data_IF_668017447143
#
_entry.id   IF_668017447143
#
_cell.length_a   1.000
_cell.length_b   1.000
_cell.length_c   1.000
_cell.angle_alpha   90.00
_cell.angle_beta   90.00
_cell.angle_gamma   90.00
#
_symmetry.space_group_name_H-M   'P 1'
#
loop_
_entity.id
_entity.type
_entity.pdbx_description
1 polymer ?
#
# COMPACT_ATOMS: atom_id res chain seq x y z
N UNK A 1 34.84 -17.31 41.70
CA UNK A 1 36.33 -18.44 41.61
C UNK A 1 37.08 -18.83 39.92
N UNK A 2 38.07 -18.17 39.70
CA UNK A 2 39.28 -18.20 39.25
C UNK A 2 38.62 -18.45 37.66
N UNK A 3 39.22 -18.10 36.25
CA UNK A 3 40.30 -16.71 36.33
C UNK A 3 40.19 -17.05 34.52
N UNK A 4 40.51 -16.30 33.70
CA UNK A 4 41.21 -16.10 32.88
C UNK A 4 42.29 -16.85 31.82
N UNK A 5 42.24 -16.63 30.94
CA UNK A 5 43.42 -16.80 30.05
C UNK A 5 43.22 -16.20 28.62
N UNK A 6 44.26 -15.24 28.32
CA UNK A 6 43.86 -14.35 26.79
C UNK A 6 45.32 -15.02 26.22
N UNK A 7 45.59 -14.88 25.21
CA UNK A 7 46.70 -14.46 24.66
C UNK A 7 46.67 -14.35 22.35
N UNK A 8 46.92 -13.61 22.42
CA UNK A 8 47.25 -12.81 21.02
C UNK A 8 48.64 -12.84 20.33
N UNK A 9 48.73 -12.94 19.33
CA UNK A 9 49.94 -12.96 18.51
C UNK A 9 50.03 -12.61 16.75
N UNK A 10 49.63 -11.40 16.12
CA UNK A 10 50.69 -10.54 15.94
C UNK A 10 51.30 -10.84 14.66
N UNK A 11 50.94 -9.91 13.47
CA UNK A 11 51.61 -9.34 12.50
C UNK A 11 52.78 -10.52 11.69
N UNK A 12 52.77 -10.19 10.32
CA UNK A 12 53.99 -9.90 9.66
C UNK A 12 53.58 -9.60 8.26
N UNK A 13 54.17 -8.37 7.82
CA UNK A 13 53.95 -7.92 6.24
C UNK A 13 55.51 -8.48 5.75
N UNK A 14 55.48 -8.60 4.24
CA UNK A 14 56.19 -8.72 3.36
C UNK A 14 55.80 -8.31 2.11
N UNK A 15 56.41 -7.02 1.41
CA UNK A 15 56.20 -6.71 -0.01
C UNK A 15 57.70 -7.04 -0.51
N UNK A 16 57.55 -7.57 -1.54
CA UNK A 16 58.53 -7.28 -2.97
C UNK A 16 58.25 -7.38 -4.52
N UNK A 17 58.80 -6.12 -4.78
CA UNK A 17 58.17 -6.14 -6.28
C UNK A 17 59.62 -6.61 -7.07
N UNK A 18 59.79 -7.08 -8.38
CA UNK A 18 60.45 -7.17 -9.30
C UNK A 18 59.78 -7.24 -10.47
N UNK A 19 60.04 -6.48 -11.76
CA UNK A 19 60.07 -6.03 -12.97
C UNK A 19 60.55 -6.77 -13.86
N UNK A 20 59.96 -7.89 -14.98
CA UNK A 20 60.65 -8.25 -15.91
C UNK A 20 59.71 -9.13 -17.38
N UNK A 21 60.20 -7.98 -18.30
CA UNK A 21 59.79 -8.18 -19.77
C UNK A 21 60.15 -9.57 -20.44
N UNK A 22 59.53 -10.21 -20.96
CA UNK A 22 60.14 -10.99 -22.09
C UNK A 22 58.71 -11.76 -22.76
N UNK A 23 59.08 -11.89 -23.92
CA UNK A 23 57.88 -11.96 -25.42
C UNK A 23 58.20 -13.46 -25.51
N UNK A 24 56.97 -14.62 -25.69
CA UNK A 24 56.90 -15.36 -26.80
C UNK A 24 56.12 -16.39 -26.53
N UNK A 25 55.02 -16.52 -28.00
CA UNK A 25 53.70 -17.27 -27.86
C UNK A 25 53.95 -18.60 -27.36
N UNK A 26 52.72 -19.22 -27.08
CA UNK A 26 52.15 -20.55 -27.23
C UNK A 26 50.96 -20.70 -26.55
N UNK A 27 50.05 -21.40 -27.42
CA UNK A 27 48.32 -21.53 -27.28
C UNK A 27 48.08 -22.99 -26.39
N UNK A 28 46.86 -22.10 -26.21
CA UNK A 28 45.60 -23.04 -25.39
C UNK A 28 46.08 -24.11 -24.37
N UNK A 29 44.79 -24.70 -23.74
CA UNK A 29 42.65 -23.83 -23.64
C UNK A 29 42.39 -23.14 -22.40
N UNK A 30 41.79 -22.40 -22.28
CA UNK A 30 40.77 -21.39 -21.20
C UNK A 30 39.95 -22.45 -20.32
N UNK A 31 40.42 -22.14 -19.46
CA UNK A 31 39.82 -22.42 -18.43
C UNK A 31 38.36 -21.46 -17.71
N UNK A 32 37.40 -21.30 -18.28
CA UNK A 32 36.72 -20.22 -17.76
C UNK A 32 36.32 -20.00 -15.78
N UNK A 33 36.99 -19.19 -15.33
CA UNK A 33 36.15 -18.86 -14.26
C UNK A 33 35.29 -17.97 -14.73
N UNK A 34 34.13 -18.28 -14.27
CA UNK A 34 33.15 -17.33 -14.36
C UNK A 34 33.16 -16.48 -13.12
N UNK A 35 33.92 -15.50 -12.93
CA UNK A 35 33.53 -14.41 -12.00
C UNK A 35 32.82 -13.71 -11.91
N UNK A 36 31.25 -14.11 -11.08
CA UNK A 36 30.19 -13.24 -10.99
C UNK A 36 30.58 -12.04 -10.72
N UNK A 37 30.27 -10.87 -11.59
CA UNK A 37 30.26 -9.56 -11.80
C UNK A 37 28.41 -9.40 -11.74
N UNK A 38 28.12 -8.84 -10.76
CA UNK A 38 26.50 -8.34 -10.86
C UNK A 38 26.41 -7.48 -11.79
N UNK A 39 26.82 -7.58 -12.93
CA UNK A 39 25.88 -6.45 -13.62
C UNK A 39 24.96 -5.37 -13.30
N UNK A 40 24.68 -4.27 -12.91
CA UNK A 40 23.19 -3.69 -12.84
C UNK A 40 23.43 -3.78 -14.58
N UNK A 41 22.47 -4.64 -15.51
CA UNK A 41 22.21 -4.35 -16.22
C UNK A 41 20.95 -3.46 -16.47
N UNK A 42 21.20 -2.29 -17.00
CA UNK A 42 19.55 -1.29 -17.16
C UNK A 42 19.37 -2.47 -18.23
N UNK A 43 18.14 -3.29 -17.81
CA UNK A 43 17.94 -4.05 -19.30
C UNK A 43 16.80 -3.70 -20.42
N UNK A 44 16.61 -3.86 -21.23
CA UNK A 44 16.17 -3.94 -22.38
C UNK A 44 14.91 -3.11 -21.87
N UNK A 45 14.12 -2.38 -21.96
CA UNK A 45 12.82 -2.15 -21.47
C UNK A 45 11.97 -2.72 -22.31
N UNK A 46 10.36 -2.98 -21.56
CA UNK A 46 9.42 -3.87 -22.61
C UNK A 46 9.04 -2.83 -23.55
N UNK A 47 8.30 -2.67 -24.61
CA UNK A 47 7.73 -1.72 -25.43
C UNK A 47 6.31 -1.95 -24.60
N UNK A 48 5.94 -0.99 -25.05
CA UNK A 48 4.39 -0.46 -24.30
C UNK A 48 3.33 -1.21 -25.06
N UNK A 49 3.06 -2.36 -26.44
CA UNK A 49 2.47 -2.81 -27.03
C UNK A 49 2.67 -4.18 -26.22
N UNK A 50 3.85 -4.39 -25.69
CA UNK A 50 4.16 -6.14 -25.40
C UNK A 50 3.85 -6.02 -24.03
N UNK A 51 3.61 -4.92 -22.89
CA UNK A 51 3.28 -5.01 -21.47
C UNK A 51 1.74 -5.45 -21.29
N UNK A 52 2.25 -6.63 -20.68
CA UNK A 52 1.45 -7.02 -19.87
C UNK A 52 0.72 -7.26 -18.45
N UNK A 53 0.11 -6.60 -17.43
CA UNK A 53 -0.33 -6.10 -16.26
C UNK A 53 -1.34 -6.90 -15.74
N UNK A 54 -1.02 -7.72 -14.74
CA UNK A 54 -1.89 -8.39 -13.51
C UNK A 54 -2.18 -7.98 -12.37
N UNK A 55 -3.57 -8.21 -12.47
CA UNK A 55 -3.87 -7.36 -10.98
C UNK A 55 -5.04 -8.94 -10.58
N UNK A 56 -4.19 -8.88 -8.94
CA UNK A 56 -5.11 -9.71 -8.22
C UNK A 56 -5.46 -9.37 -7.20
N UNK A 57 -7.39 -9.08 -7.06
CA UNK A 57 -8.28 -8.52 -5.98
C UNK A 57 -8.88 -9.30 -5.01
N UNK A 58 -8.87 -9.01 -3.69
CA UNK A 58 -9.64 -9.72 -2.76
C UNK A 58 -11.11 -9.91 -2.61
N UNK A 59 -11.67 -9.03 -3.51
CA UNK A 59 -13.15 -8.57 -3.24
C UNK A 59 -13.39 -8.21 -4.99
N UNK A 60 -15.08 -7.78 -5.76
CA UNK A 60 -14.71 -7.43 -7.10
C UNK A 60 -15.04 -5.57 -6.82
N UNK A 61 -14.32 -5.44 -7.50
CA UNK A 61 -13.86 -4.05 -8.00
C UNK A 61 -15.55 -3.58 -8.25
N UNK A 62 -16.56 -3.97 -8.77
CA UNK A 62 -18.00 -3.71 -9.70
C UNK A 62 -18.69 -3.57 -8.26
N UNK A 63 -18.32 -3.41 -7.14
CA UNK A 63 -19.08 -3.05 -5.52
C UNK A 63 -18.76 -1.41 -5.58
N UNK A 64 -18.07 -0.70 -6.49
CA UNK A 64 -18.39 0.55 -6.62
C UNK A 64 -17.61 1.48 -5.13
N UNK A 65 -17.25 1.14 -4.23
CA UNK A 65 -16.99 1.49 -3.01
C UNK A 65 -15.85 0.55 -2.51
N UNK A 66 -14.78 0.87 -1.63
CA UNK A 66 -13.73 0.01 -0.43
C UNK A 66 -12.54 -0.48 -1.60
N UNK A 67 -11.96 -1.04 -0.52
CA UNK A 67 -10.54 -1.67 -0.62
C UNK A 67 -10.37 -1.95 -2.54
N UNK A 68 -10.73 -2.99 -2.63
CA UNK A 68 -10.57 -3.85 -4.25
C UNK A 68 -10.78 -2.84 -5.20
N UNK A 69 -11.97 -1.68 -5.26
CA UNK A 69 -12.14 -0.82 -5.70
C UNK A 69 -11.39 0.41 -5.61
N UNK A 70 -11.06 0.86 -4.74
CA UNK A 70 -9.70 1.73 -5.00
C UNK A 70 -8.33 1.13 -5.54
N UNK A 71 -8.16 -0.61 -5.79
CA UNK A 71 -7.14 -0.53 -6.04
C UNK A 71 -7.37 -0.65 -8.05
N UNK A 72 -8.67 -1.01 -8.15
CA UNK A 72 -8.83 -1.26 -9.93
C UNK A 72 -8.72 0.02 -9.99
N UNK A 73 -9.17 1.52 -9.44
CA UNK A 73 -8.99 2.81 -10.43
C UNK A 73 -8.29 3.10 -10.25
N UNK A 74 -7.18 2.57 -9.16
CA UNK A 74 -5.03 2.76 -9.83
C UNK A 74 -4.89 2.25 -10.84
N UNK A 75 -5.55 1.25 -10.91
CA UNK A 75 -5.40 0.34 -12.54
C UNK A 75 -5.49 1.23 -13.47
N UNK A 76 -6.94 1.44 -13.20
CA UNK A 76 -7.64 2.32 -14.66
C UNK A 76 -6.98 3.78 -14.65
N UNK A 77 -6.02 4.04 -13.36
CA UNK A 77 -5.17 5.55 -13.78
C UNK A 77 -4.02 5.22 -14.48
N UNK A 78 -3.56 4.36 -14.16
CA UNK A 78 -1.89 4.22 -14.35
C UNK A 78 -2.47 3.24 -16.17
N UNK A 79 -3.15 2.63 -16.78
CA UNK A 79 -4.16 2.22 -17.79
C UNK A 79 -3.94 3.43 -18.92
N UNK A 80 -4.99 4.75 -18.29
CA UNK A 80 -5.04 5.79 -18.79
C UNK A 80 -3.69 6.27 -19.56
N UNK A 81 -2.93 6.80 -18.45
CA UNK A 81 -1.43 7.41 -18.46
C UNK A 81 -0.54 7.12 -19.39
N UNK A 82 -0.60 5.42 -19.02
CA UNK A 82 0.50 4.75 -20.11
C UNK A 82 -0.31 4.67 -21.07
N UNK A 83 -1.33 4.58 -21.45
CA UNK A 83 -1.92 4.51 -22.56
C UNK A 83 -2.14 2.47 -23.18
N UNK A 84 -2.11 1.64 -22.16
CA UNK A 84 -2.53 0.54 -22.54
C UNK A 84 -3.60 0.17 -22.86
N UNK A 85 -3.96 -0.79 -23.66
CA UNK A 85 -4.94 -1.06 -24.03
C UNK A 85 -6.43 -2.03 -23.08
N UNK A 86 -7.08 -2.51 -22.80
CA UNK A 86 -8.42 -3.50 -21.90
C UNK A 86 -7.54 -5.14 -21.72
N UNK A 87 -6.95 -4.91 -23.17
CA UNK A 87 -6.57 -6.90 -23.31
C UNK A 87 -5.06 -6.52 -22.59
N UNK A 88 -4.14 -5.46 -22.21
CA UNK A 88 -3.11 -5.39 -21.47
C UNK A 88 -3.61 -6.07 -20.08
N UNK A 89 -4.65 -4.99 -19.41
CA UNK A 89 -4.88 -5.61 -17.70
C UNK A 89 -5.56 -7.24 -17.64
N UNK A 90 -4.94 -7.77 -16.85
CA UNK A 90 -5.42 -9.18 -16.69
C UNK A 90 -6.07 -8.95 -15.24
N UNK A 91 -7.56 -9.19 -15.02
CA UNK A 91 -8.30 -9.04 -13.46
C UNK A 91 -8.27 -10.35 -12.92
N UNK A 92 -8.01 -10.93 -11.77
CA UNK A 92 -8.91 -11.80 -11.12
C UNK A 92 -9.31 -11.72 -10.01
N UNK A 93 -10.52 -11.60 -10.16
CA UNK A 93 -11.68 -11.35 -8.87
C UNK A 93 -11.84 -11.85 -7.91
N UNK A 94 -11.93 -11.41 -6.41
CA UNK A 94 -12.54 -12.24 -5.16
C UNK A 94 -11.75 -13.47 -5.12
N UNK A 95 -10.54 -12.92 -4.97
CA UNK A 95 -9.26 -13.80 -4.57
C UNK A 95 -9.37 -13.98 -3.17
N UNK A 96 -10.22 -14.85 -2.40
CA UNK A 96 -10.11 -14.73 -0.96
C UNK A 96 -8.12 -15.19 -0.10
N UNK A 97 -7.85 -14.20 0.30
CA UNK A 97 -6.69 -14.04 0.68
C UNK A 97 -6.29 -15.44 1.78
N UNK A 98 -7.16 -16.28 1.86
CA UNK A 98 -7.01 -17.32 3.13
C UNK A 98 -6.72 -18.70 2.40
N UNK A 99 -7.31 -18.01 0.97
CA UNK A 99 -6.91 -19.31 0.02
C UNK A 99 -6.00 -19.69 -0.89
N UNK A 100 -4.59 -20.28 -0.13
CA UNK A 100 -3.16 -20.12 -1.16
C UNK A 100 -3.24 -21.24 -2.22
N UNK A 101 -4.55 -22.04 -2.52
CA UNK A 101 -4.55 -22.68 -3.86
C UNK A 101 -5.36 -21.99 -4.88
N UNK A 102 -6.46 -20.83 -4.59
CA UNK A 102 -7.15 -20.07 -5.57
C UNK A 102 -5.91 -18.71 -5.73
N UNK A 103 -5.21 -18.52 -5.00
CA UNK A 103 -4.25 -17.37 -4.70
C UNK A 103 -3.01 -18.07 -6.01
N UNK A 104 -2.43 -19.12 -5.84
CA UNK A 104 -0.97 -19.76 -6.37
C UNK A 104 -2.25 -20.09 -8.00
N UNK A 105 -3.38 -20.62 -8.18
CA UNK A 105 -3.78 -20.57 -9.34
C UNK A 105 -3.76 -19.13 -9.99
N UNK A 106 -4.78 -18.01 -9.53
CA UNK A 106 -4.72 -16.78 -10.01
C UNK A 106 -3.82 -16.19 -10.63
N UNK A 107 -2.13 -16.34 -9.49
CA UNK A 107 -1.22 -15.75 -10.21
C UNK A 107 -0.60 -16.22 -11.19
N UNK A 108 -0.53 -18.34 -11.28
CA UNK A 108 -0.04 -18.77 -12.46
C UNK A 108 -1.12 -18.62 -14.16
N UNK A 109 -2.39 -18.10 -13.65
CA UNK A 109 -2.98 -17.70 -15.09
C UNK A 109 -2.51 -16.30 -15.13
N UNK A 110 -2.36 -15.55 -14.87
CA UNK A 110 -1.33 -14.15 -15.28
C UNK A 110 -0.04 -14.23 -15.45
N UNK A 111 0.72 -15.19 -15.33
CA UNK A 111 1.97 -15.77 -15.79
C UNK A 111 1.56 -16.71 -16.87
N UNK A 112 1.03 -17.30 -17.41
CA UNK A 112 0.29 -18.09 -18.32
C UNK A 112 -0.04 -16.99 -19.37
N UNK A 113 -0.96 -16.18 -19.37
CA UNK A 113 -1.51 -14.64 -19.80
C UNK A 113 -0.35 -13.98 -20.52
N UNK A 114 1.35 -14.14 -19.68
CA UNK A 114 2.35 -13.74 -20.28
C UNK A 114 2.56 -11.84 -19.46
N UNK A 115 1.72 -11.55 -18.45
CA UNK A 115 1.94 -10.65 -17.66
C UNK A 115 3.94 -10.36 -16.87
N UNK A 116 3.76 -8.98 -17.80
CA UNK A 116 5.29 -8.53 -16.96
C UNK A 116 5.50 -8.36 -15.50
N UNK A 117 4.35 -7.71 -15.08
CA UNK A 117 3.90 -7.14 -13.68
C UNK A 117 3.02 -7.59 -12.89
N UNK A 118 2.71 -8.49 -12.09
CA UNK A 118 1.99 -8.65 -11.37
C UNK A 118 1.77 -7.83 -10.02
N UNK A 119 0.29 -7.42 -9.80
CA UNK A 119 0.10 -6.68 -8.46
C UNK A 119 -1.09 -7.46 -7.56
N UNK A 120 -0.81 -7.48 -6.68
CA UNK A 120 -0.69 -8.65 -5.59
C UNK A 120 -1.16 -8.02 -4.46
N UNK A 121 -2.80 -7.93 -3.87
CA UNK A 121 -3.26 -6.28 -3.47
C UNK A 121 -3.36 -6.84 -1.92
N UNK A 122 -3.43 -8.25 -1.31
CA UNK A 122 -3.85 -8.35 -0.07
C UNK A 122 -2.61 -9.17 0.62
N UNK A 123 -2.69 -8.66 1.70
CA UNK A 123 -1.59 -9.26 3.08
C UNK A 123 -1.49 -10.78 2.77
N UNK A 124 -2.38 -11.74 2.99
CA UNK A 124 -2.58 -13.27 2.29
C UNK A 124 -1.58 -13.61 1.64
N UNK A 125 -1.23 -13.02 0.23
CA UNK A 125 -0.84 -13.20 -0.91
C UNK A 125 0.52 -13.21 -0.86
N UNK A 126 1.51 -12.66 0.34
CA UNK A 126 2.69 -12.41 0.25
C UNK A 126 3.79 -13.67 0.21
N UNK A 127 3.25 -14.78 0.93
CA UNK A 127 4.16 -16.07 1.19
C UNK A 127 3.97 -16.58 -0.55
N UNK A 128 2.50 -16.34 -1.62
CA UNK A 128 2.58 -16.59 -2.80
C UNK A 128 3.55 -16.24 -3.31
N UNK A 129 3.61 -14.68 -3.45
CA UNK A 129 4.33 -13.81 -4.42
C UNK A 129 5.91 -14.32 -3.96
N UNK A 130 6.05 -14.48 -2.99
CA UNK A 130 7.98 -15.08 -3.01
C UNK A 130 8.09 -16.51 -3.47
N UNK A 131 7.17 -17.60 -3.23
CA UNK A 131 7.61 -18.43 -4.07
C UNK A 131 7.69 -18.03 -5.33
N UNK A 132 6.38 -17.77 -5.74
CA UNK A 132 6.38 -17.59 -7.77
C UNK A 132 7.24 -16.63 -8.10
N UNK A 133 7.78 -15.80 -7.44
CA UNK A 133 8.93 -14.99 -7.78
C UNK A 133 10.17 -15.78 -8.31
N UNK A 134 10.52 -16.90 -7.03
CA UNK A 134 11.64 -17.40 -7.16
C UNK A 134 11.32 -18.34 -8.29
N UNK A 135 10.62 -18.73 -8.41
CA UNK A 135 10.04 -19.67 -9.43
C UNK A 135 10.54 -19.22 -10.94
N UNK A 136 9.61 -18.21 -11.15
CA UNK A 136 9.50 -17.15 -12.16
C UNK A 136 10.55 -15.49 -12.38
N UNK A 137 11.81 -15.70 -12.56
CA UNK A 137 12.27 -14.82 -12.32
C UNK A 137 12.18 -13.29 -13.05
N UNK A 138 11.85 -13.81 -14.35
CA UNK A 138 11.45 -12.95 -15.51
C UNK A 138 9.96 -11.86 -15.11
N UNK A 139 9.31 -12.59 -14.46
CA UNK A 139 8.29 -11.88 -13.93
C UNK A 139 8.44 -10.98 -12.54
N UNK A 140 7.44 -9.83 -12.56
CA UNK A 140 7.41 -9.00 -11.31
C UNK A 140 6.41 -9.35 -10.32
N UNK A 141 7.03 -8.94 -9.12
CA UNK A 141 5.72 -9.00 -7.98
C UNK A 141 5.90 -7.78 -7.14
N UNK A 142 4.70 -7.22 -6.95
CA UNK A 142 4.41 -5.88 -6.32
C UNK A 142 3.41 -6.44 -5.20
N UNK A 143 3.42 -6.78 -4.23
CA UNK A 143 2.42 -7.01 -2.80
C UNK A 143 2.48 -5.98 -1.86
N UNK A 144 0.80 -5.85 -1.96
CA UNK A 144 0.37 -4.63 -1.50
C UNK A 144 0.14 -5.09 0.40
N UNK A 145 0.61 -4.55 0.99
CA UNK A 145 0.48 -4.26 2.20
C UNK A 145 1.61 -5.22 3.26
N UNK A 146 2.55 -5.71 2.48
CA UNK A 146 3.08 -6.89 3.09
C UNK A 146 4.66 -6.19 3.45
N UNK A 147 5.64 -6.86 3.82
CA UNK A 147 7.08 -6.58 4.65
C UNK A 147 8.21 -7.44 3.70
N UNK A 148 7.26 -8.31 3.14
CA UNK A 148 9.01 -8.99 2.16
C UNK A 148 9.42 -8.69 0.87
N UNK A 149 10.85 -8.73 0.45
CA UNK A 149 10.91 -8.56 -0.87
C UNK A 149 12.54 -9.72 -1.04
N UNK A 150 12.35 -9.85 -1.97
CA UNK A 150 13.81 -10.72 -2.49
C UNK A 150 14.90 -9.79 -3.07
N UNK A 151 15.05 -8.11 -3.34
CA UNK A 151 15.80 -7.70 -4.16
C UNK A 151 15.99 -8.02 -5.50
N UNK A 152 15.19 -8.47 -6.45
CA UNK A 152 15.15 -8.79 -7.33
C UNK A 152 13.84 -8.71 -8.48
N UNK A 153 12.82 -9.65 -8.07
CA UNK A 153 11.93 -9.02 -8.32
C UNK A 153 10.39 -9.43 -7.95
N UNK A 154 10.57 -9.17 -6.58
CA UNK A 154 9.80 -9.12 -6.04
C UNK A 154 9.84 -7.89 -4.67
N UNK A 155 8.51 -6.89 -4.71
CA UNK A 155 8.74 -6.01 -3.97
C UNK A 155 7.23 -6.29 -3.30
N UNK A 156 7.30 -4.69 -1.98
CA UNK A 156 5.83 -4.71 -1.20
C UNK A 156 5.87 -3.12 -1.17
N UNK A 157 4.54 -2.70 -1.07
CA UNK A 157 3.94 -1.23 -1.36
C UNK A 157 2.84 -1.33 -0.62
N UNK A 158 3.01 -0.01 0.16
CA UNK A 158 2.14 0.78 0.92
C UNK A 158 2.15 2.22 0.93
N UNK A 159 1.71 2.79 2.29
CA UNK A 159 1.87 3.85 2.41
C UNK A 159 1.29 4.50 3.95
N UNK A 160 1.35 6.19 4.40
CA UNK A 160 1.54 6.37 5.65
C UNK A 160 -0.10 6.85 5.23
N UNK A 161 -0.87 6.05 5.35
CA UNK A 161 -2.40 6.46 5.75
C UNK A 161 -3.08 7.64 6.56
N UNK A 162 -1.97 7.32 7.32
CA UNK A 162 -2.43 8.61 9.14
C UNK A 162 -1.96 9.60 8.78
N UNK A 163 -1.05 10.10 7.95
CA UNK A 163 -1.41 11.23 7.68
C UNK A 163 -2.34 12.10 6.97
N UNK A 164 -3.18 11.28 6.20
CA UNK A 164 -4.37 12.37 5.70
C UNK A 164 -5.56 11.61 6.86
N UNK A 165 -5.57 10.44 7.77
CA UNK A 165 -6.08 10.59 8.67
C UNK A 165 -5.99 11.12 9.95
N UNK A 166 -4.85 12.34 10.26
CA UNK A 166 -4.70 13.40 10.95
C UNK A 166 -5.81 14.55 10.49
N UNK A 167 -5.22 14.78 9.35
CA UNK A 167 -6.04 16.09 8.40
C UNK A 167 -7.37 15.56 8.88
N UNK A 168 -8.07 14.37 8.57
CA UNK A 168 -9.63 14.22 8.67
C UNK A 168 -9.70 14.37 9.93
N UNK A 169 -8.92 14.16 10.95
CA UNK A 169 -9.18 14.56 12.88
C UNK A 169 -9.61 15.89 13.22
N UNK A 170 -8.61 16.29 12.20
CA UNK A 170 -8.99 18.26 11.83
C UNK A 170 -10.34 18.62 11.73
N UNK A 171 -10.90 18.33 10.50
CA UNK A 171 -12.12 18.40 9.99
C UNK A 171 -13.25 17.65 11.07
N UNK A 172 -13.12 16.78 11.27
CA UNK A 172 -14.08 15.84 12.53
C UNK A 172 -14.25 16.87 13.72
N UNK A 173 -12.86 17.09 14.19
CA UNK A 173 -12.82 18.12 15.44
C UNK A 173 -13.32 19.64 15.50
N UNK A 174 -13.21 19.83 14.36
CA UNK A 174 -13.89 21.38 14.07
C UNK A 174 -15.67 21.17 13.91
N UNK A 175 -15.92 19.98 13.32
CA UNK A 175 -17.24 20.23 13.19
C UNK A 175 -17.95 19.38 14.66
N UNK A 176 -17.26 18.63 15.04
CA UNK A 176 -18.41 18.15 16.17
C UNK A 176 -18.71 19.22 17.05
N UNK A 177 -20.10 19.18 17.38
CA UNK A 177 -20.76 19.56 18.36
C UNK A 177 -21.17 19.26 20.08
N UNK A 178 -20.61 17.87 19.93
CA UNK A 178 -21.26 17.04 21.08
C UNK A 178 -19.65 16.85 21.87
N UNK A 179 -18.58 17.42 21.18
CA UNK A 179 -17.32 16.40 21.63
C UNK A 179 -17.07 15.17 21.92
N UNK A 180 -18.02 14.78 21.43
CA UNK A 180 -17.85 13.66 21.17
C UNK A 180 -17.82 12.40 19.92
N UNK A 181 -17.05 11.64 19.65
CA UNK A 181 -16.48 11.67 18.30
C UNK A 181 -16.29 10.04 17.79
N UNK A 182 -17.51 9.43 17.06
CA UNK A 182 -17.24 7.66 16.98
C UNK A 182 -15.77 7.17 15.71
N UNK A 183 -15.66 6.03 16.41
CA UNK A 183 -14.18 5.53 15.20
C UNK A 183 -14.89 3.89 15.03
N UNK A 184 -14.97 3.59 13.83
CA UNK A 184 -15.34 1.92 13.62
C UNK A 184 -13.62 1.61 12.97
N UNK A 185 -13.02 0.70 13.48
CA UNK A 185 -12.25 0.03 12.73
C UNK A 185 -12.04 -1.00 12.96
N UNK A 186 -11.70 -1.85 11.90
CA UNK A 186 -11.55 -3.10 11.24
C UNK A 186 -10.78 -3.87 12.22
N UNK A 187 -9.85 -3.59 12.63
CA UNK A 187 -8.90 -4.38 13.44
C UNK A 187 -8.45 -3.69 14.83
N UNK A 188 -8.25 -4.22 15.80
CA UNK A 188 -7.58 -4.01 16.95
C UNK A 188 -5.93 -3.79 17.09
N UNK A 189 -5.19 -4.00 18.76
CA UNK A 189 -4.58 -3.31 18.44
C UNK A 189 -3.00 -3.80 18.08
N UNK A 190 -3.36 -5.15 17.52
CA UNK A 190 -2.34 -6.17 17.09
C UNK A 190 -1.98 -5.70 15.51
N UNK A 191 -3.44 -4.75 15.02
CA UNK A 191 -2.67 -3.69 13.60
C UNK A 191 -2.48 -2.67 13.46
N UNK A 192 -0.95 -2.65 13.32
CA UNK A 192 -0.80 -1.17 13.58
C UNK A 192 -0.69 -0.48 12.22
N UNK A 193 -1.73 -0.66 11.37
CA UNK A 193 -2.14 0.06 10.45
C UNK A 193 -3.24 0.64 10.86
N UNK A 194 -4.25 0.02 11.37
CA UNK A 194 -5.63 0.51 11.42
C UNK A 194 -5.51 1.12 13.18
N UNK A 195 -4.41 1.17 14.10
CA UNK A 195 -4.03 1.57 15.31
C UNK A 195 -3.46 2.97 15.24
N UNK A 196 -2.35 3.05 13.98
CA UNK A 196 -1.49 4.67 13.90
C UNK A 196 -2.61 5.03 12.95
N UNK A 197 -3.84 4.56 12.41
CA UNK A 197 -4.67 5.53 11.80
C UNK A 197 -5.64 6.19 13.09
N UNK A 198 -5.90 5.52 13.85
CA UNK A 198 -7.07 5.87 15.03
C UNK A 198 -5.94 6.81 15.95
N UNK A 199 -5.05 6.48 16.18
CA UNK A 199 -4.29 7.47 17.08
C UNK A 199 -3.72 9.03 15.93
N UNK A 200 -3.63 8.75 14.98
CA UNK A 200 -3.05 9.87 14.07
C UNK A 200 -4.52 10.83 13.88
N UNK A 201 -5.72 10.39 13.57
CA UNK A 201 -7.06 11.07 13.68
C UNK A 201 -7.19 11.28 15.24
N UNK A 202 -7.14 10.79 16.09
CA UNK A 202 -7.54 11.37 17.50
C UNK A 202 -6.53 12.28 17.60
N UNK A 203 -5.44 12.79 17.59
CA UNK A 203 -4.19 13.26 17.32
C UNK A 203 -4.97 14.65 16.70
N UNK A 204 -5.32 14.59 15.73
CA UNK A 204 -5.88 15.67 14.31
C UNK A 204 -7.22 16.18 15.28
N UNK A 205 -8.08 15.43 15.80
CA UNK A 205 -9.18 16.14 16.56
C UNK A 205 -8.74 16.90 17.86
N UNK A 206 -7.40 16.82 18.43
CA UNK A 206 -6.84 17.31 19.75
C UNK A 206 -6.32 18.38 19.86
N UNK A 207 -5.98 18.31 18.05
CA UNK A 207 -4.97 19.76 17.67
C UNK A 207 -6.17 21.11 17.74
N UNK A 208 -7.36 20.58 17.15
CA UNK A 208 -8.50 21.72 17.21
C UNK A 208 -9.33 21.46 18.49
N UNK A 209 -9.75 20.79 18.87
CA UNK A 209 -10.80 20.69 19.89
C UNK A 209 -10.36 19.39 20.60
N UNK A 210 -9.04 20.38 22.07
CA UNK A 210 -8.64 19.05 23.00
C UNK A 210 -9.78 18.98 24.12
N UNK A 211 -11.12 19.08 24.14
CA UNK A 211 -12.14 18.73 24.91
C UNK A 211 -13.00 17.07 24.19
N UNK A 212 -12.64 17.47 23.14
CA UNK A 212 -13.34 15.99 22.17
C UNK A 212 -12.82 14.46 22.30
N UNK A 213 -13.46 13.85 22.46
CA UNK A 213 -13.30 12.56 22.83
C UNK A 213 -13.93 11.44 21.56
N UNK A 214 -12.36 10.45 21.51
CA UNK A 214 -12.82 9.44 20.03
C UNK A 214 -13.01 8.41 21.04
N UNK A 215 -14.15 7.69 20.77
CA UNK A 215 -14.47 6.77 20.59
C UNK A 215 -14.71 5.24 19.94
N UNK A 216 -14.02 4.56 20.10
CA UNK A 216 -13.65 3.34 19.01
C UNK A 216 -14.59 2.18 19.33
N UNK A 217 -15.00 1.31 18.29
CA UNK A 217 -15.77 0.45 18.02
C UNK A 217 -14.37 -1.01 17.38
N UNK A 218 -14.28 -1.99 17.74
CA UNK A 218 -13.73 -2.69 16.66
C UNK A 218 -14.83 -3.97 16.11
N UNK A 219 -14.49 -4.05 14.52
CA UNK A 219 -15.58 -5.20 13.96
C UNK A 219 -14.89 -6.35 14.14
N UNK A 220 -13.17 -6.63 14.21
CA UNK A 220 -12.13 -7.49 13.87
C UNK A 220 -13.22 -8.16 12.03
N UNK A 221 -13.16 -7.29 11.34
CA UNK A 221 -13.31 -7.70 10.15
C UNK A 221 -12.79 -6.41 8.90
N UNK A 222 -11.95 -6.64 8.15
CA UNK A 222 -12.00 -5.36 7.37
C UNK A 222 -13.13 -5.47 6.64
N UNK A 223 -13.90 -6.36 6.24
CA UNK A 223 -15.20 -6.50 5.31
C UNK A 223 -16.56 -6.84 6.11
N UNK A 224 -17.03 -6.04 6.71
CA UNK A 224 -18.58 -6.94 7.75
C UNK A 224 -19.52 -5.43 7.42
N UNK A 225 -20.48 -5.54 6.44
CA UNK A 225 -21.12 -4.29 6.57
C UNK A 225 -22.50 -4.30 7.52
N UNK A 226 -22.40 -5.61 8.03
CA UNK A 226 -23.54 -5.68 9.26
C UNK A 226 -23.10 -5.32 10.61
N UNK A 227 -21.69 -5.53 10.98
CA UNK A 227 -20.44 -5.45 11.96
C UNK A 227 -20.86 -3.91 11.66
N UNK A 228 -20.05 -3.70 10.92
CA UNK A 228 -19.89 -2.16 10.54
C UNK A 228 -21.14 -0.76 11.17
N UNK A 229 -22.14 -1.48 10.41
CA UNK A 229 -23.67 -0.77 10.56
C UNK A 229 -24.14 -0.32 11.86
N UNK A 230 -24.04 -1.81 12.71
CA UNK A 230 -24.15 -1.75 14.55
C UNK A 230 -23.54 -1.22 14.99
N UNK A 231 -21.59 -1.26 14.54
CA UNK A 231 -20.64 -0.67 15.52
C UNK A 231 -20.95 1.26 14.93
N UNK A 232 -21.27 1.63 14.06
CA UNK A 232 -21.67 2.97 13.69
C UNK A 232 -22.72 3.52 14.35
N UNK A 233 -23.94 2.68 14.75
CA UNK A 233 -25.28 2.83 15.48
C UNK A 233 -24.67 3.39 16.50
N UNK A 234 -24.25 2.04 17.38
CA UNK A 234 -23.32 1.54 19.29
C UNK A 234 -23.15 3.12 19.18
N UNK A 235 -22.10 3.85 18.19
CA UNK A 235 -21.82 4.90 18.47
C UNK A 235 -22.56 6.30 18.14
N UNK A 236 -23.26 6.22 18.12
CA UNK A 236 -24.46 7.25 17.72
C UNK A 236 -24.73 7.40 18.56
N UNK A 237 -25.49 6.13 18.90
CA UNK A 237 -26.70 6.12 20.34
C UNK A 237 -25.81 6.25 21.77
N UNK A 238 -24.51 6.15 21.90
CA UNK A 238 -23.68 7.10 22.92
C UNK A 238 -23.62 8.52 22.74
N UNK A 239 -24.26 9.28 21.65
CA UNK A 239 -23.92 10.45 21.30
C UNK A 239 -22.96 10.93 20.53
N UNK A 240 -22.00 10.29 19.76
CA UNK A 240 -21.36 10.71 18.88
C UNK A 240 -22.24 11.11 17.72
N UNK A 241 -21.43 12.52 17.19
CA UNK A 241 -21.88 13.33 16.27
C UNK A 241 -21.35 13.62 14.99
N UNK A 242 -19.93 12.85 14.93
CA UNK A 242 -19.10 12.57 13.75
C UNK A 242 -18.56 11.29 13.88
N UNK A 243 -18.60 10.69 12.99
CA UNK A 243 -18.18 8.81 12.62
C UNK A 243 -17.28 8.73 11.67
N UNK A 244 -16.01 8.36 12.02
CA UNK A 244 -14.79 8.15 11.34
C UNK A 244 -14.67 6.24 11.13
N UNK A 245 -14.40 6.15 10.12
CA UNK A 245 -13.67 4.75 10.05
C UNK A 245 -12.38 4.61 9.68
N UNK A 246 -12.26 3.11 9.21
CA UNK A 246 -11.17 2.56 8.97
C UNK A 246 -11.69 0.93 9.06
N UNK A 247 -12.58 0.50 8.12
CA UNK A 247 -13.24 -0.70 7.86
C UNK A 247 -13.70 -0.26 6.12
N UNK A 248 -13.88 -1.41 5.21
CA UNK A 248 -13.77 -1.41 3.76
C UNK A 248 -15.10 -0.93 3.21
N UNK A 249 -16.42 -1.16 4.00
CA UNK A 249 -18.13 -0.71 3.31
C UNK A 249 -18.30 0.62 3.36
N UNK A 250 -18.82 1.57 2.70
CA UNK A 250 -19.91 2.59 3.09
C UNK A 250 -20.48 2.67 4.06
N UNK A 251 -21.15 1.63 4.85
CA UNK A 251 -22.15 1.73 6.09
C UNK A 251 -22.13 2.23 6.75
N UNK A 252 -20.79 2.61 7.51
CA UNK A 252 -20.58 3.53 8.73
C UNK A 252 -21.27 4.84 8.71
N UNK A 253 -21.01 5.46 7.21
CA UNK A 253 -21.31 6.48 6.69
C UNK A 253 -22.60 6.62 6.37
N UNK A 254 -23.26 5.95 5.57
CA UNK A 254 -24.60 5.62 5.47
C UNK A 254 -25.39 5.86 6.81
N UNK A 255 -25.10 4.79 8.18
CA UNK A 255 -25.55 4.76 9.36
C UNK A 255 -25.90 6.61 9.59
N UNK A 256 -24.51 7.09 9.81
CA UNK A 256 -24.33 9.06 9.45
C UNK A 256 -25.56 9.49 8.99
N UNK A 257 -25.38 9.37 8.09
CA UNK A 257 -26.62 9.86 7.23
C UNK A 257 -27.84 9.91 7.38
N UNK A 258 -28.14 8.61 7.99
CA UNK A 258 -29.61 8.13 8.27
C UNK A 258 -30.19 8.70 10.02
N UNK A 259 -28.70 9.23 10.88
CA UNK A 259 -29.20 9.63 12.00
C UNK A 259 -29.30 11.18 11.72
N UNK A 260 -28.89 11.82 10.54
CA UNK A 260 -28.37 12.92 10.48
C UNK A 260 -27.56 13.51 11.23
N UNK A 261 -26.10 12.43 11.71
CA UNK A 261 -24.65 13.35 12.60
C UNK A 261 -23.57 13.24 10.84
N UNK A 262 -22.64 13.71 11.70
CA UNK A 262 -21.55 13.64 10.54
C UNK A 262 -20.23 12.54 9.73
N UNK A 263 -19.64 12.52 9.15
CA UNK A 263 -18.76 11.38 8.98
C UNK A 263 -17.12 11.85 8.19
N UNK A 264 -16.44 10.71 8.25
CA UNK A 264 -15.54 10.69 7.23
C UNK A 264 -15.30 9.39 6.85
N UNK A 265 -15.30 9.61 5.76
CA UNK A 265 -14.83 8.23 4.65
C UNK A 265 -13.49 7.56 4.82
N UNK A 266 -13.26 5.96 4.01
CA UNK A 266 -11.93 5.79 3.71
C UNK A 266 -11.91 4.96 2.51
N UNK A 267 -11.20 4.59 2.09
CA UNK A 267 -10.22 3.95 0.80
C UNK A 267 -10.87 5.17 -0.23
N UNK A 268 -11.75 5.61 -0.51
CA UNK A 268 -12.53 6.42 -1.79
C UNK A 268 -13.54 7.38 -1.29
N UNK A 269 -13.79 8.23 -2.19
CA UNK A 269 -14.69 9.60 -1.64
C UNK A 269 -15.88 8.90 -1.39
N UNK A 270 -16.51 9.31 -0.05
CA UNK A 270 -17.71 8.58 0.06
C UNK A 270 -18.87 9.50 0.17
N UNK A 271 -18.28 10.87 -0.30
CA UNK A 271 -18.95 11.23 -0.25
C UNK A 271 -20.35 11.23 -1.70
N UNK A 272 -19.95 10.08 -2.42
CA UNK A 272 -21.02 9.67 -3.32
C UNK A 272 -22.17 8.99 -2.82
N UNK A 273 -21.75 7.51 -1.56
CA UNK A 273 -22.31 7.10 -0.83
C UNK A 273 -23.44 7.49 0.12
N UNK A 274 -22.85 8.73 0.70
CA UNK A 274 -23.45 9.65 2.11
C UNK A 274 -23.56 10.97 2.07
N UNK A 275 -24.05 11.68 0.76
CA UNK A 275 -23.43 13.28 0.71
C UNK A 275 -24.20 14.36 1.68
N UNK A 276 -24.62 13.90 2.79
CA UNK A 276 -25.25 13.94 3.54
C UNK A 276 -24.77 14.74 4.98
N UNK A 277 -23.88 13.38 5.03
CA UNK A 277 -22.86 13.05 6.05
C UNK A 277 -21.78 13.19 6.22
N UNK A 278 -20.70 12.92 4.96
CA UNK A 278 -19.45 12.79 4.90
C UNK A 278 -19.10 14.43 4.61
N UNK A 279 -18.37 14.98 5.26
CA UNK A 279 -17.58 15.57 5.84
C UNK A 279 -16.12 15.76 4.44
N UNK A 280 -15.60 14.88 4.64
CA UNK A 280 -14.20 14.24 3.71
C UNK A 280 -14.08 12.59 3.50
N UNK A 281 -13.02 12.08 2.95
CA UNK A 281 -12.60 10.79 2.81
C UNK A 281 -10.84 10.62 2.93
N UNK A 282 -10.66 9.72 3.49
CA UNK A 282 -8.97 9.43 3.55
C UNK A 282 -8.87 8.09 2.36
N UNK A 283 -8.27 8.63 1.31
CA UNK A 283 -8.24 7.75 0.06
C UNK A 283 -7.26 7.16 0.13
N UNK A 284 -6.66 6.02 -0.77
CA UNK A 284 -5.92 5.66 -1.70
C UNK A 284 -5.69 5.95 -3.14
N UNK A 285 -4.52 6.78 -3.36
CA UNK A 285 -3.92 6.62 -4.91
C UNK A 285 -3.22 5.77 -5.58
N UNK A 286 -3.78 4.58 -5.30
CA UNK A 286 -2.87 3.26 -5.78
C UNK A 286 -2.52 3.64 -7.47
N UNK A 287 -3.19 4.44 -8.07
CA UNK A 287 -2.29 5.38 -9.78
C UNK A 287 -1.06 5.59 -9.51
N UNK A 288 -1.19 6.39 -8.65
CA UNK A 288 0.69 6.98 -8.04
C UNK A 288 1.82 6.12 -8.37
N UNK A 289 1.53 5.14 -7.69
CA UNK A 289 2.31 3.79 -7.57
C UNK A 289 2.51 2.73 -8.72
N UNK A 290 1.00 2.00 -9.32
CA UNK A 290 1.36 1.78 -10.51
C UNK A 290 1.46 2.10 -11.82
N UNK A 291 1.42 3.36 -11.69
CA UNK A 291 2.01 4.20 -12.91
C UNK A 291 3.28 4.13 -12.97
N UNK A 292 3.96 4.47 -11.86
CA UNK A 292 5.60 4.19 -11.68
C UNK A 292 6.22 2.96 -11.82
N UNK A 293 5.38 1.87 -11.17
CA UNK A 293 6.13 0.48 -11.35
C UNK A 293 5.94 0.23 -12.68
N UNK A 294 5.10 0.13 -13.48
CA UNK A 294 4.77 0.08 -15.02
C UNK A 294 5.53 0.50 -15.55
N UNK A 295 5.97 2.14 -15.67
CA UNK A 295 6.42 2.52 -16.35
C UNK A 295 8.32 2.55 -16.39
N UNK A 296 8.67 1.71 -14.82
CA UNK A 296 10.03 1.76 -14.88
C UNK A 296 9.86 -0.01 -15.78
N UNK A 297 8.89 -0.67 -15.35
CA UNK A 297 9.26 -1.77 -16.59
C UNK A 297 9.35 -1.16 -18.04
N UNK A 298 8.85 -0.87 -18.65
CA UNK A 298 8.84 -0.30 -20.47
C UNK A 298 9.77 0.60 -20.62
N UNK A 299 10.78 1.29 -19.19
CA UNK A 299 11.83 1.91 -19.60
C UNK A 299 13.45 0.74 -19.08
N UNK A 300 12.88 -0.28 -18.48
CA UNK A 300 13.83 -0.66 -18.27
C UNK A 300 15.00 -0.68 -17.08
N UNK A 301 14.41 0.21 -15.71
CA UNK A 301 14.27 0.61 -15.05
C UNK A 301 14.38 -0.04 -13.71
N UNK A 302 13.26 -1.24 -14.17
CA UNK A 302 12.92 -2.07 -12.71
C UNK A 302 14.42 -2.01 -12.12
N UNK A 303 15.15 -1.88 -11.27
CA UNK A 303 16.13 -2.35 -10.36
C UNK A 303 15.72 -2.15 -8.81
N UNK A 304 15.50 -3.06 -8.10
CA UNK A 304 15.11 -3.12 -6.74
C UNK A 304 16.19 -2.59 -5.95
N UNK A 305 16.56 -1.96 -4.80
CA UNK A 305 17.12 -1.00 -4.10
C UNK A 305 17.89 -0.20 -4.59
N UNK A 306 17.67 0.44 -5.91
CA UNK A 306 17.93 1.54 -6.86
C UNK A 306 16.63 2.56 -7.12
N UNK A 307 15.95 1.53 -7.95
CA UNK A 307 14.74 2.90 -8.95
C UNK A 307 13.52 2.12 -7.84
N UNK A 308 13.35 0.66 -7.29
CA UNK A 308 12.44 0.14 -6.92
C UNK A 308 12.87 -0.48 -5.74
N UNK A 309 12.11 -0.28 -4.68
CA UNK A 309 12.42 -0.43 -3.11
C UNK A 309 11.10 -0.92 -2.56
N UNK A 310 11.24 -1.39 -1.46
CA UNK A 310 9.53 -1.33 -0.56
C UNK A 310 9.28 0.18 -0.99
N UNK A 311 8.16 0.08 -1.07
CA UNK A 311 7.55 1.40 -1.07
C UNK A 311 6.62 2.08 -0.17
N UNK A 312 6.64 3.01 0.60
CA UNK A 312 6.47 3.15 1.61
C UNK A 312 5.97 4.71 1.64
N UNK A 313 4.80 4.81 0.41
CA UNK A 313 4.24 6.35 -0.08
C UNK A 313 3.66 7.06 0.74
N UNK A 314 3.39 8.46 0.61
CA UNK A 314 3.04 9.11 1.42
C UNK A 314 2.11 10.44 0.79
N UNK A 315 1.86 11.21 1.48
CA UNK A 315 1.01 12.61 0.75
C UNK A 315 1.51 13.16 -0.19
N UNK A 316 3.11 13.52 -0.28
CA UNK A 316 3.95 14.37 -0.95
C UNK A 316 3.97 13.57 -2.10
N UNK A 317 4.04 12.01 -2.08
CA UNK A 317 4.50 11.06 -3.40
C UNK A 317 2.89 11.22 -4.29
N UNK A 318 1.99 11.63 -3.61
CA UNK A 318 0.50 11.44 -3.72
C UNK A 318 -0.07 10.26 -4.29
N UNK A 319 0.57 9.07 -3.13
CA UNK A 319 -0.31 8.08 -2.56
C UNK A 319 -1.56 8.06 -1.79
N UNK A 320 -1.16 9.57 -1.11
CA UNK A 320 -2.68 8.93 0.50
C UNK A 320 -2.70 10.35 -0.13
N UNK A 321 -3.90 10.52 0.06
CA UNK A 321 -4.93 11.84 -0.20
C UNK A 321 -5.97 12.18 0.88
N UNK A 322 -6.19 13.62 0.92
CA UNK A 322 -7.41 13.55 1.39
C UNK A 322 -8.47 14.10 0.36
N UNK A 323 -9.75 13.53 0.06
CA UNK A 323 -10.40 14.03 -0.55
C UNK A 323 -11.01 15.90 -0.40
N UNK A 324 -11.60 16.66 -1.54
CA UNK A 324 -12.16 17.75 -1.47
C UNK A 324 -13.32 17.46 -0.24
N UNK A 325 -12.92 18.69 0.90
CA UNK A 325 -13.86 18.86 1.50
C UNK A 325 -15.39 19.40 1.42
N UNK A 326 -16.09 18.65 1.80
CA UNK A 326 -17.62 18.91 1.23
C UNK A 326 -17.92 20.11 2.30
N UNK A 327 -18.79 20.79 1.12
CA UNK A 327 -19.73 22.01 2.14
C UNK A 327 -20.58 21.79 3.39
N UNK A 328 -20.44 20.30 3.99
CA UNK A 328 -20.60 20.36 5.21
C UNK A 328 -20.11 20.21 6.48
N UNK A 329 -18.71 20.69 6.30
CA UNK A 329 -17.73 21.23 7.12
C UNK A 329 -17.89 22.22 7.89
N UNK A 330 -17.22 22.89 9.08
CA UNK A 330 -17.33 23.88 9.92
C UNK A 330 -16.47 24.90 8.84
N UNK A 331 -16.96 25.78 9.06
CA UNK A 331 -16.00 27.21 8.87
C UNK A 331 -14.97 27.42 8.78
N UNK A 332 -13.73 27.23 8.60
CA UNK A 332 -12.39 27.78 8.75
C UNK A 332 -11.58 26.30 8.75
N UNK A 333 -12.46 25.30 8.38
CA UNK A 333 -11.62 23.80 8.22
C UNK A 333 -10.96 23.35 7.00
N UNK A 334 -11.19 23.85 5.97
CA UNK A 334 -10.23 24.31 4.87
C UNK A 334 -8.68 24.97 4.94
N UNK A 335 -8.77 26.19 5.87
CA UNK A 335 -7.37 26.72 6.07
C UNK A 335 -6.71 26.03 7.51
N UNK A 336 -7.62 25.18 8.42
CA UNK A 336 -7.11 24.28 9.42
C UNK A 336 -6.47 23.13 9.23
N UNK A 337 -6.65 22.40 8.03
CA UNK A 337 -6.27 21.43 7.49
C UNK A 337 -5.04 22.00 6.71
N UNK A 338 -4.92 22.70 5.77
CA UNK A 338 -4.17 23.63 4.93
C UNK A 338 -2.63 23.59 5.61
N UNK A 339 -2.79 24.26 7.06
CA UNK A 339 -2.13 24.59 8.08
C UNK A 339 -1.40 23.65 8.88
N UNK A 340 -2.16 22.43 9.20
CA UNK A 340 -1.89 21.01 9.66
C UNK A 340 -0.92 20.34 8.93
#
# INVERSE_FOLDING_TARGET
MKKLISAALALAMAAMCFVGCGSSASSAPASSEAGSQAASAEGAGVPVEDIKVGVIHIGDPAAGSGYSYTHDQGIVAMQKTLGLSDSQIIRKNNISDSDTTAIENAMMECIEEGCNIIFATSWGYMDTCEKLAEEYPDVLFCHGTGYKSNGTNFNNYFGRIYQSRYLSGVAAGLKTESNMIGYVGAMGQENGEVTSGIDAFAMGVESVNPDAKVYVKITNSWYDPEGESQAAKALIDMGCDVIGQHCDTPNPQLEAEKAGVWGVGYNSDMTKDAPGAVLCSVEWNWGAFYTQAVQNVIDGTWVIGEHVDNYFGDMADGLVVLSDLSDLCADGTADAVKAA
#
